data_IF_992483463648
#
_entry.id   IF_992483463648
#
_cell.length_a   1.000
_cell.length_b   1.000
_cell.length_c   1.000
_cell.angle_alpha   90.00
_cell.angle_beta   90.00
_cell.angle_gamma   90.00
#
_symmetry.space_group_name_H-M   'P 1'
#
loop_
_entity.id
_entity.type
_entity.pdbx_description
1 polymer ?
#
# COMPACT_ATOMS: atom_id res chain seq x y z
N UNK A 1 -18.38 3.74 -3.15
CA UNK A 1 -18.05 3.37 -4.47
C UNK A 1 -19.01 3.27 -5.40
N UNK A 2 -19.77 2.89 -5.25
CA UNK A 2 -20.89 2.89 -6.87
C UNK A 2 -21.14 4.64 -6.61
N UNK A 3 -21.61 5.33 -5.79
CA UNK A 3 -21.80 6.78 -5.90
C UNK A 3 -20.37 7.57 -6.40
N UNK A 4 -19.41 7.50 -6.00
CA UNK A 4 -18.04 7.88 -5.57
C UNK A 4 -17.25 7.73 -7.20
N UNK A 5 -17.00 6.20 -6.86
CA UNK A 5 -16.04 5.90 -8.41
C UNK A 5 -17.29 5.73 -9.20
N UNK A 6 -17.98 5.46 -9.37
CA UNK A 6 -18.73 4.77 -10.64
C UNK A 6 -18.88 3.52 -10.94
N UNK A 7 -18.92 2.84 -9.87
CA UNK A 7 -18.62 1.10 -9.65
C UNK A 7 -19.73 0.48 -10.09
N UNK A 8 -19.70 -0.49 -10.81
CA UNK A 8 -20.81 -1.71 -10.75
C UNK A 8 -21.06 -2.30 -9.65
N UNK A 9 -20.53 -2.19 -8.43
CA UNK A 9 -20.84 -2.94 -7.43
C UNK A 9 -22.36 -2.63 -6.94
N UNK A 10 -23.16 -3.62 -6.68
CA UNK A 10 -24.72 -3.36 -5.97
C UNK A 10 -24.51 -3.34 -4.32
N UNK A 11 -24.81 -2.03 -3.91
CA UNK A 11 -24.85 -1.38 -2.02
C UNK A 11 -25.67 -2.54 -1.55
N UNK A 12 -25.60 -2.57 -0.30
CA UNK A 12 -26.64 -2.92 0.48
C UNK A 12 -27.60 -2.56 1.02
N UNK A 13 -28.51 -2.67 1.25
CA UNK A 13 -29.54 -1.73 1.83
C UNK A 13 -29.24 -0.41 2.74
N UNK A 14 -29.32 0.72 2.51
CA UNK A 14 -28.87 1.65 3.31
C UNK A 14 -30.16 3.18 3.22
N UNK A 15 -30.58 3.70 4.21
CA UNK A 15 -31.87 4.68 4.19
C UNK A 15 -30.92 5.70 3.44
N UNK A 16 -30.10 6.98 3.80
CA UNK A 16 -29.95 7.55 3.26
C UNK A 16 -27.76 7.68 2.95
N UNK A 17 -27.28 7.96 2.34
CA UNK A 17 -25.78 7.91 2.41
C UNK A 17 -25.27 10.09 2.16
N UNK A 18 -24.72 10.44 3.15
CA UNK A 18 -24.54 11.93 3.27
C UNK A 18 -23.13 11.78 3.04
N UNK A 19 -22.36 12.41 2.21
CA UNK A 19 -20.63 12.16 2.20
C UNK A 19 -21.03 13.87 1.39
N UNK A 20 -19.22 14.35 2.08
CA UNK A 20 -18.46 15.70 1.54
C UNK A 20 -18.32 15.64 -0.02
N UNK A 21 -18.79 16.41 -0.98
CA UNK A 21 -19.10 16.15 -2.77
C UNK A 21 -17.09 16.62 -3.05
N UNK A 22 -16.64 16.79 -1.91
CA UNK A 22 -15.08 17.02 -2.28
C UNK A 22 -14.49 15.75 -2.45
N UNK A 23 -14.75 14.67 -1.91
CA UNK A 23 -14.04 13.54 -2.36
C UNK A 23 -14.56 13.21 -3.66
N UNK A 24 -13.08 12.81 -3.98
CA UNK A 24 -12.82 12.02 -5.65
C UNK A 24 -13.08 10.39 -5.49
N UNK A 25 -12.79 10.24 -4.88
CA UNK A 25 -12.27 8.58 -4.52
C UNK A 25 -12.02 7.97 -3.13
N UNK A 26 -13.02 6.42 -3.19
CA UNK A 26 -12.85 5.55 -2.55
C UNK A 26 -12.06 4.37 -2.60
N UNK A 27 -10.98 4.02 -2.19
CA UNK A 27 -10.11 2.66 -2.44
C UNK A 27 -10.14 1.81 -1.05
N UNK A 28 -10.65 0.76 -1.15
CA UNK A 28 -10.97 -0.22 -0.43
C UNK A 28 -9.30 -1.03 -0.66
N UNK A 29 -8.61 -1.93 0.69
CA UNK A 29 -7.40 -2.13 0.70
C UNK A 29 -7.68 -3.78 1.92
N UNK A 30 -8.01 -4.96 0.72
CA UNK A 30 -8.84 -6.01 1.39
C UNK A 30 -7.50 -6.49 1.44
N UNK A 31 -7.64 -7.85 2.04
CA UNK A 31 -6.73 -9.28 2.30
C UNK A 31 -6.69 -10.30 0.66
N UNK A 32 -7.54 -9.67 0.01
CA UNK A 32 -7.59 -10.46 -1.35
C UNK A 32 -6.04 -10.79 -2.32
N UNK A 33 -5.70 -11.57 -2.78
CA UNK A 33 -4.46 -11.71 -3.33
C UNK A 33 -4.28 -10.49 -4.47
N UNK A 34 -3.08 -9.94 -4.59
CA UNK A 34 -2.25 -9.26 -5.83
C UNK A 34 -2.29 -9.99 -6.78
N UNK A 35 -2.62 -11.18 -7.07
CA UNK A 35 -2.59 -11.76 -8.51
C UNK A 35 -2.74 -13.18 -8.10
N UNK A 36 -3.71 -13.85 -9.47
CA UNK A 36 -4.07 -15.23 -9.29
C UNK A 36 -2.83 -16.14 -9.83
N UNK A 37 -1.69 -15.82 -10.32
CA UNK A 37 -0.42 -15.97 -10.90
C UNK A 37 0.58 -16.44 -10.68
N UNK A 38 1.37 -17.03 -10.47
CA UNK A 38 3.00 -17.11 -10.24
C UNK A 38 4.19 -16.14 -10.70
N UNK A 39 3.28 -15.11 -11.24
CA UNK A 39 4.06 -13.84 -12.18
C UNK A 39 3.36 -12.90 -11.14
N UNK A 40 2.70 -13.04 -10.81
CA UNK A 40 2.29 -11.69 -9.95
C UNK A 40 2.91 -11.47 -8.65
N UNK A 41 4.08 -10.62 -8.47
CA UNK A 41 4.91 -10.45 -7.47
C UNK A 41 5.17 -9.01 -6.59
N UNK A 42 5.68 -8.96 -5.76
CA UNK A 42 5.21 -7.34 -5.10
C UNK A 42 6.23 -6.72 -5.80
N UNK A 43 7.21 -6.83 -6.91
CA UNK A 43 7.89 -6.23 -7.82
C UNK A 43 6.91 -5.74 -9.17
N UNK A 44 6.22 -6.32 -9.40
CA UNK A 44 5.17 -5.92 -10.38
C UNK A 44 4.03 -5.66 -10.28
N UNK A 45 3.64 -5.66 -9.12
CA UNK A 45 2.72 -4.96 -8.53
C UNK A 45 2.83 -3.76 -8.08
N UNK A 46 3.79 -3.43 -7.27
CA UNK A 46 4.30 -1.79 -7.42
C UNK A 46 4.74 -1.25 -8.16
N UNK A 47 4.97 -1.52 -9.27
CA UNK A 47 6.13 -1.15 -10.50
C UNK A 47 7.11 -0.82 -10.49
N UNK A 48 7.81 -1.85 -9.35
CA UNK A 48 9.02 -1.01 -8.77
C UNK A 48 10.00 -2.05 -10.14
N UNK A 49 9.98 -3.16 -10.52
CA UNK A 49 10.09 -3.91 -11.58
C UNK A 49 10.42 -3.17 -12.98
N UNK A 50 9.97 -2.47 -12.84
CA UNK A 50 10.22 -1.62 -14.49
C UNK A 50 11.19 -0.72 -14.74
N UNK A 51 11.45 -0.14 -13.47
CA UNK A 51 12.95 0.51 -13.02
C UNK A 51 13.65 -0.20 -13.12
N UNK A 52 13.64 -1.58 -12.55
CA UNK A 52 15.27 -2.32 -12.44
C UNK A 52 15.37 -3.10 -14.00
N UNK A 53 14.32 -3.21 -14.71
CA UNK A 53 14.82 -4.01 -15.88
C UNK A 53 15.31 -2.63 -16.65
N UNK A 54 15.11 -1.47 -16.57
CA UNK A 54 15.68 -0.26 -17.00
C UNK A 54 16.84 0.01 -16.74
N UNK A 55 17.35 -0.35 -15.21
CA UNK A 55 18.46 -0.17 -14.92
C UNK A 55 19.86 -1.53 -15.50
N UNK A 56 18.91 -2.81 -15.97
CA UNK A 56 19.20 -3.70 -16.66
C UNK A 56 19.85 -3.34 -17.76
N UNK A 57 18.97 -2.64 -18.63
CA UNK A 57 18.90 -2.39 -20.15
C UNK A 57 20.10 -1.37 -20.52
N UNK A 58 20.09 -0.16 -19.12
CA UNK A 58 21.33 0.58 -19.34
C UNK A 58 22.70 -0.03 -18.99
N UNK A 59 22.96 -1.36 -18.78
CA UNK A 59 24.42 -1.76 -18.16
C UNK A 59 24.66 -1.44 -19.89
N UNK A 60 26.53 -1.76 -19.84
CA UNK A 60 27.24 -1.91 -20.81
C UNK A 60 26.73 -3.13 -21.40
N UNK A 61 26.67 -4.19 -20.92
CA UNK A 61 26.59 -5.59 -21.71
C UNK A 61 25.30 -5.77 -22.42
N UNK A 62 24.44 -5.22 -21.55
CA UNK A 62 23.18 -5.02 -22.38
C UNK A 62 22.74 -4.19 -23.75
N UNK A 63 23.65 -3.50 -23.86
CA UNK A 63 23.82 -2.29 -24.74
C UNK A 63 24.71 -2.61 -25.71
N UNK A 64 26.02 -3.62 -25.70
CA UNK A 64 26.79 -4.44 -26.54
C UNK A 64 25.92 -5.61 -27.13
N UNK A 65 24.84 -6.09 -26.52
CA UNK A 65 23.41 -7.37 -26.91
C UNK A 65 22.63 -6.62 -27.58
N UNK A 66 22.39 -4.90 -27.74
CA UNK A 66 21.40 -4.92 -28.38
C UNK A 66 20.21 -5.37 -27.36
N UNK A 67 20.06 -4.84 -26.23
CA UNK A 67 19.18 -5.50 -25.21
C UNK A 67 17.84 -4.50 -24.40
N UNK A 68 16.85 -4.32 -24.80
CA UNK A 68 15.91 -3.35 -23.86
C UNK A 68 15.26 -3.97 -23.02
N UNK A 69 14.75 -3.21 -22.09
CA UNK A 69 13.89 -3.21 -20.81
C UNK A 69 12.96 -4.61 -21.26
N UNK A 70 12.51 -4.92 -22.26
CA UNK A 70 11.80 -6.00 -22.41
C UNK A 70 12.16 -7.06 -22.07
N UNK A 71 13.46 -7.28 -22.70
CA UNK A 71 14.41 -8.49 -22.70
C UNK A 71 14.56 -8.78 -20.95
N UNK A 72 14.24 -7.90 -20.00
CA UNK A 72 14.60 -8.38 -18.65
C UNK A 72 12.92 -8.43 -18.27
N UNK A 73 12.29 -8.90 -19.17
CA UNK A 73 10.90 -9.10 -18.73
C UNK A 73 10.44 -10.71 -18.76
N UNK A 74 9.75 -11.22 -17.61
CA UNK A 74 10.16 -12.79 -17.64
C UNK A 74 8.26 -12.55 -18.57
N UNK A 75 7.52 -11.94 -18.39
CA UNK A 75 6.29 -11.66 -19.33
C UNK A 75 6.10 -11.93 -20.89
N UNK A 76 7.71 -11.40 -21.48
CA UNK A 76 7.77 -11.12 -22.45
C UNK A 76 8.98 -12.14 -23.44
N UNK A 77 8.27 -12.59 -24.80
CA UNK A 77 9.14 -13.44 -25.47
C UNK A 77 10.98 -12.88 -25.69
N UNK A 78 11.92 -13.92 -25.63
CA UNK A 78 13.15 -13.73 -25.88
C UNK A 78 14.10 -13.25 -24.98
N UNK A 79 13.55 -12.82 -23.12
CA UNK A 79 14.66 -13.34 -22.19
C UNK A 79 14.19 -14.03 -21.14
N UNK A 80 12.79 -14.63 -20.94
CA UNK A 80 11.95 -15.43 -20.72
C UNK A 80 12.83 -17.20 -20.73
N UNK A 81 12.11 -17.66 -20.02
CA UNK A 81 12.12 -19.15 -19.92
C UNK A 81 11.11 -19.92 -20.90
N UNK A 82 11.48 -20.22 -22.30
CA UNK A 82 10.01 -21.02 -22.93
C UNK A 82 9.42 -22.04 -22.58
N UNK A 83 10.34 -22.85 -22.09
CA UNK A 83 9.41 -23.91 -21.39
C UNK A 83 8.50 -23.69 -19.99
N UNK A 84 8.76 -23.16 -19.37
CA UNK A 84 7.90 -22.42 -17.88
C UNK A 84 7.06 -20.93 -18.84
N UNK A 85 7.66 -20.42 -19.57
CA UNK A 85 7.09 -19.11 -20.39
C UNK A 85 7.39 -17.97 -19.61
N UNK A 86 8.36 -18.43 -18.39
CA UNK A 86 8.38 -17.35 -17.58
C UNK A 86 7.73 -17.24 -16.08
N UNK A 87 7.00 -18.67 -15.79
CA UNK A 87 6.75 -18.78 -14.44
C UNK A 87 7.63 -19.43 -13.48
N UNK A 88 8.73 -19.55 -13.89
CA UNK A 88 9.91 -20.80 -12.88
C UNK A 88 9.10 -21.92 -12.53
N UNK A 89 7.68 -22.03 -12.49
CA UNK A 89 6.75 -23.15 -12.00
C UNK A 89 6.33 -23.83 -13.37
N UNK A 90 5.93 -24.91 -13.62
CA UNK A 90 5.08 -25.84 -14.58
C UNK A 90 3.85 -26.13 -13.33
N UNK A 91 2.49 -25.67 -14.02
CA UNK A 91 1.43 -26.41 -13.54
C UNK A 91 1.14 -27.52 -13.79
N UNK A 92 0.81 -28.57 -12.93
CA UNK A 92 0.46 -29.69 -13.36
C UNK A 92 -1.45 -29.47 -13.13
N UNK A 93 -2.49 -30.15 -14.01
CA UNK A 93 -3.17 -29.49 -13.80
C UNK A 93 -3.91 -30.86 -13.42
N UNK A 94 -4.43 -30.98 -12.18
CA UNK A 94 -5.12 -32.47 -11.71
C UNK A 94 -7.28 -32.16 -11.76
N UNK A 95 -7.22 -32.89 -12.23
CA UNK A 95 -9.05 -33.10 -12.36
C UNK A 95 -10.12 -32.57 -11.28
N UNK A 96 -9.62 -33.54 -10.19
CA UNK A 96 -10.46 -33.62 -9.18
C UNK A 96 -9.90 -33.04 -8.05
N UNK A 97 -8.31 -32.60 -7.44
CA UNK A 97 -7.36 -31.83 -6.58
C UNK A 97 -7.11 -30.89 -7.18
N UNK A 98 -6.52 -29.76 -6.59
CA UNK A 98 -5.67 -28.61 -6.38
C UNK A 98 -4.27 -28.63 -7.15
N UNK A 99 -4.55 -27.82 -8.13
CA UNK A 99 -3.24 -27.85 -8.95
C UNK A 99 -1.77 -27.76 -8.48
N UNK A 100 -1.10 -28.53 -8.74
CA UNK A 100 0.54 -28.71 -8.34
C UNK A 100 1.12 -28.13 -8.88
N UNK A 101 1.71 -27.31 -8.67
CA UNK A 101 3.14 -26.58 -9.28
C UNK A 101 4.79 -26.77 -8.90
N UNK A 102 5.22 -27.08 -9.50
CA UNK A 102 6.88 -28.32 -9.50
C UNK A 102 7.74 -26.54 -10.22
N UNK A 103 8.49 -26.86 -9.88
CA UNK A 103 9.77 -26.31 -10.39
C UNK A 103 10.23 -26.34 -11.86
N UNK A 104 10.17 -25.79 -12.76
CA UNK A 104 10.79 -25.52 -13.80
C UNK A 104 12.19 -26.49 -14.11
N UNK A 105 12.05 -27.49 -14.68
CA UNK A 105 14.14 -28.14 -14.44
C UNK A 105 14.72 -27.66 -15.36
N UNK A 106 14.28 -26.51 -16.42
CA UNK A 106 14.95 -26.28 -17.43
C UNK A 106 15.51 -24.62 -17.31
N UNK A 107 15.18 -24.02 -16.49
CA UNK A 107 15.54 -22.64 -15.53
C UNK A 107 15.80 -22.60 -13.98
N UNK A 108 15.05 -23.68 -13.61
CA UNK A 108 15.23 -23.78 -11.83
C UNK A 108 14.56 -22.85 -11.51
N UNK A 109 13.42 -22.23 -11.67
CA UNK A 109 12.82 -21.58 -11.09
C UNK A 109 13.28 -20.16 -11.07
N UNK A 110 14.04 -19.62 -11.91
CA UNK A 110 15.01 -18.35 -12.56
C UNK A 110 14.01 -17.75 -13.49
N UNK A 111 12.95 -17.86 -13.98
CA UNK A 111 11.90 -17.77 -14.93
C UNK A 111 12.96 -16.93 -16.23
N UNK A 112 13.98 -17.21 -16.38
CA UNK A 112 14.97 -16.29 -17.68
C UNK A 112 15.61 -17.49 -18.13
N UNK A 113 15.99 -17.42 -19.69
CA UNK A 113 17.00 -18.21 -20.60
C UNK A 113 18.76 -17.51 -19.69
N UNK A 114 19.55 -18.49 -19.95
CA UNK A 114 20.94 -17.97 -19.65
C UNK A 114 21.54 -16.92 -20.19
N UNK A 115 21.38 -16.36 -21.36
CA UNK A 115 21.61 -15.20 -22.33
C UNK A 115 21.47 -13.93 -21.34
N UNK A 116 20.33 -14.15 -20.74
CA UNK A 116 19.47 -13.01 -20.35
C UNK A 116 19.76 -12.99 -18.69
N UNK A 117 20.53 -13.80 -18.00
CA UNK A 117 20.95 -14.41 -16.64
C UNK A 117 22.62 -13.81 -16.62
N UNK A 118 23.25 -13.84 -17.89
CA UNK A 118 24.19 -13.22 -18.32
C UNK A 118 24.92 -11.65 -18.11
N UNK A 119 23.67 -10.99 -18.00
CA UNK A 119 23.75 -9.55 -18.14
C UNK A 119 23.57 -9.18 -16.72
N UNK A 120 24.41 -8.92 -15.45
CA UNK A 120 24.67 -8.22 -14.55
C UNK A 120 24.90 -6.79 -14.02
N UNK A 121 23.97 -6.68 -13.18
CA UNK A 121 23.94 -5.41 -12.84
C UNK A 121 24.94 -5.10 -11.37
N UNK A 122 25.55 -4.57 -11.19
CA UNK A 122 26.50 -5.19 -9.91
C UNK A 122 26.89 -6.07 -8.98
N UNK A 123 26.97 -6.90 -10.23
CA UNK A 123 27.11 -8.43 -9.93
C UNK A 123 26.26 -9.71 -9.88
N UNK A 124 25.05 -8.83 -9.71
CA UNK A 124 23.74 -9.71 -9.51
C UNK A 124 23.06 -9.59 -10.88
N UNK A 125 22.34 -10.68 -11.39
CA UNK A 125 21.63 -10.95 -12.88
C UNK A 125 20.24 -10.59 -12.08
N UNK A 126 19.66 -10.67 -13.07
CA UNK A 126 17.52 -9.92 -12.85
C UNK A 126 16.98 -10.94 -11.87
N UNK A 127 17.30 -12.68 -12.41
CA UNK A 127 17.03 -13.29 -11.20
C UNK A 127 17.60 -13.27 -9.81
N UNK A 128 18.93 -13.26 -10.03
CA UNK A 128 19.37 -12.72 -8.49
C UNK A 128 18.51 -11.54 -7.44
N UNK A 129 18.35 -10.57 -8.23
CA UNK A 129 17.63 -9.90 -7.78
C UNK A 129 16.30 -9.77 -7.29
N UNK A 130 15.58 -10.54 -8.36
CA UNK A 130 14.23 -11.09 -7.60
C UNK A 130 14.13 -11.75 -6.65
N UNK A 131 15.14 -12.54 -6.13
CA UNK A 131 15.12 -13.62 -4.89
C UNK A 131 16.05 -12.15 -3.84
N UNK A 132 15.90 -11.08 -4.14
CA UNK A 132 16.53 -10.14 -3.21
C UNK A 132 15.30 -10.11 -2.01
N UNK A 133 15.68 -10.06 -0.61
CA UNK A 133 14.67 -9.04 0.03
C UNK A 133 14.49 -8.04 -0.11
N UNK A 134 13.30 -6.87 0.12
CA UNK A 134 12.95 -5.76 0.01
C UNK A 134 13.96 -4.67 0.57
N UNK A 135 14.60 -5.13 1.77
CA UNK A 135 15.77 -4.56 2.17
C UNK A 135 17.32 -4.43 1.41
N UNK A 136 17.51 -5.90 1.00
CA UNK A 136 18.94 -6.10 0.64
C UNK A 136 18.63 -5.68 -1.21
N UNK A 137 17.50 -5.33 -1.93
CA UNK A 137 17.43 -4.87 -2.51
C UNK A 137 17.79 -3.34 -2.65
N UNK A 138 16.85 -2.81 -1.67
CA UNK A 138 16.83 -1.01 -1.12
C UNK A 138 18.33 -0.86 -1.06
N UNK A 139 19.44 -1.55 -0.84
CA UNK A 139 20.54 -1.13 -0.40
C UNK A 139 20.98 -1.33 -1.79
N UNK A 140 21.07 -2.41 -2.64
CA UNK A 140 21.43 -3.10 -4.04
C UNK A 140 21.31 -1.83 -5.17
N UNK A 141 20.09 -1.13 -4.57
CA UNK A 141 19.37 -0.15 -5.61
C UNK A 141 19.83 1.36 -4.83
N UNK A 142 20.44 1.68 -4.04
CA UNK A 142 20.83 3.04 -3.27
C UNK A 142 20.79 3.97 -3.84
N UNK A 143 21.56 3.61 -5.34
CA UNK A 143 22.03 4.98 -6.29
C UNK A 143 20.62 5.02 -7.14
N UNK A 144 19.65 4.67 -7.20
CA UNK A 144 18.60 4.64 -8.08
C UNK A 144 17.38 5.04 -7.48
N UNK A 145 17.07 6.45 -7.29
CA UNK A 145 15.89 7.10 -6.45
C UNK A 145 14.57 6.69 -6.83
N UNK A 146 14.07 6.11 -8.07
CA UNK A 146 12.69 5.43 -8.44
C UNK A 146 12.67 4.09 -8.48
N UNK A 147 14.07 3.48 -7.72
CA UNK A 147 13.72 2.04 -7.43
C UNK A 147 13.29 2.18 -5.57
N UNK A 148 14.67 2.96 -5.36
CA UNK A 148 14.82 3.02 -3.52
C UNK A 148 13.70 3.85 -3.27
N UNK A 149 13.13 4.67 -3.44
CA UNK A 149 11.65 5.26 -2.79
C UNK A 149 10.56 4.31 -2.73
N UNK A 150 10.42 3.31 -3.97
CA UNK A 150 9.19 2.44 -3.68
C UNK A 150 9.54 1.41 -2.79
N UNK A 151 10.83 0.95 -2.55
CA UNK A 151 11.60 -0.37 -1.69
C UNK A 151 11.65 0.39 -0.05
N UNK A 152 11.73 1.25 -0.32
CA UNK A 152 11.41 2.36 1.25
C UNK A 152 10.35 2.13 1.51
N UNK A 153 9.32 2.63 0.99
CA UNK A 153 7.83 2.35 1.40
C UNK A 153 7.76 0.87 1.63
N UNK A 154 7.77 0.03 0.67
CA UNK A 154 7.65 -1.07 1.61
C UNK A 154 8.11 -1.57 2.87
N UNK A 155 9.21 -1.41 2.88
CA UNK A 155 10.16 -1.34 4.28
C UNK A 155 8.76 -1.22 5.58
N UNK A 156 8.79 0.80 5.02
CA UNK A 156 8.16 1.11 6.08
C UNK A 156 6.53 0.21 6.69
N UNK A 157 5.60 -0.21 5.93
CA UNK A 157 4.77 -1.06 5.81
C UNK A 157 4.92 -2.60 6.31
N UNK A 158 6.23 -2.52 6.75
CA UNK A 158 6.72 -4.07 7.60
C UNK A 158 6.76 -4.65 6.71
N UNK A 159 6.94 -4.47 5.14
CA UNK A 159 7.35 -5.73 3.78
C UNK A 159 9.20 -5.62 3.89
N UNK A 160 10.39 -5.10 4.43
CA UNK A 160 11.64 -5.45 4.37
C UNK A 160 12.10 -6.99 4.10
N UNK A 161 11.27 -7.80 4.46
CA UNK A 161 11.83 -8.94 4.78
C UNK A 161 11.36 -10.16 3.62
N UNK A 162 10.07 -9.69 3.19
CA UNK A 162 9.65 -10.36 1.88
C UNK A 162 10.71 -10.53 0.68
N UNK A 163 10.74 -11.14 -0.84
CA UNK A 163 11.50 -10.87 -1.43
C UNK A 163 10.50 -10.77 -2.79
N UNK A 164 11.34 -9.71 -3.58
CA UNK A 164 10.84 -8.42 -4.65
C UNK A 164 9.82 -9.62 -5.22
N UNK A 165 10.80 -11.14 -5.87
CA UNK A 165 9.94 -11.68 -7.42
C UNK A 165 8.96 -12.81 -6.02
N UNK A 166 8.61 -12.89 -4.92
CA UNK A 166 8.09 -13.80 -4.53
C UNK A 166 6.72 -14.12 -4.68
N UNK A 167 6.15 -15.01 -5.04
CA UNK A 167 4.57 -15.29 -5.83
C UNK A 167 3.66 -14.65 -5.40
N UNK A 168 2.39 -13.87 -5.57
CA UNK A 168 1.16 -13.97 -4.93
C UNK A 168 0.18 -14.98 -4.55
N UNK A 169 1.19 -15.94 -5.14
CA UNK A 169 0.30 -17.13 -4.52
C UNK A 169 0.25 -17.76 -2.72
N UNK A 170 1.74 -17.38 -2.60
CA UNK A 170 2.59 -17.87 -1.56
C UNK A 170 2.58 -16.53 -0.26
N UNK A 171 2.14 -15.52 -0.55
CA UNK A 171 1.73 -13.85 0.50
C UNK A 171 0.78 -14.42 1.48
N UNK A 172 0.75 -14.10 2.62
CA UNK A 172 -0.49 -14.32 3.32
C UNK A 172 -0.93 -12.90 3.16
N UNK A 173 -2.35 -12.66 3.44
CA UNK A 173 -3.76 -11.53 2.96
C UNK A 173 -2.52 -10.42 3.89
N UNK A 174 -2.48 -10.35 4.86
CA UNK A 174 -1.77 -9.14 5.61
C UNK A 174 -0.61 -8.06 4.50
N UNK A 175 0.17 -9.61 4.13
CA UNK A 175 1.02 -9.16 2.97
C UNK A 175 0.55 -8.86 1.82
N UNK A 176 -0.07 -9.07 1.12
CA UNK A 176 -1.06 -9.08 0.20
C UNK A 176 -1.67 -7.12 0.16
N UNK A 177 -2.42 -7.45 0.89
CA UNK A 177 -2.51 -6.01 1.77
C UNK A 177 -2.14 -4.79 1.95
N UNK A 178 -0.54 -5.14 2.49
CA UNK A 178 0.38 -3.97 2.78
C UNK A 178 1.00 -3.75 1.51
N UNK A 179 0.97 -4.63 0.65
CA UNK A 179 1.14 -4.28 -0.83
C UNK A 179 0.56 -3.45 -1.58
N UNK A 180 -0.93 -3.67 -1.38
CA UNK A 180 -1.79 -3.07 -1.98
C UNK A 180 -1.32 -1.69 -1.17
N UNK A 181 -1.74 -1.17 -0.10
CA UNK A 181 -1.23 -0.05 0.35
C UNK A 181 -0.07 0.91 0.08
N UNK A 182 1.29 0.31 -0.28
CA UNK A 182 2.17 0.95 -0.63
C UNK A 182 1.99 1.44 -2.32
N UNK A 183 0.92 1.31 -2.97
CA UNK A 183 0.85 1.06 -4.46
C UNK A 183 0.03 2.47 -4.36
N UNK A 184 -0.25 2.62 -3.38
CA UNK A 184 -1.49 3.67 -3.44
C UNK A 184 -0.70 4.49 -2.67
N UNK A 185 0.02 4.45 -1.65
CA UNK A 185 1.39 5.73 -1.10
C UNK A 185 2.15 6.16 -2.19
N UNK A 186 2.59 5.70 -3.19
CA UNK A 186 3.41 5.79 -4.23
C UNK A 186 2.85 6.39 -5.12
N UNK A 187 1.44 7.19 -4.93
CA UNK A 187 0.91 8.07 -5.84
C UNK A 187 0.84 9.38 -5.29
N UNK A 188 0.62 10.36 -6.49
CA UNK A 188 0.13 11.78 -6.12
C UNK A 188 -1.55 11.46 -5.31
N UNK A 189 -1.50 11.82 -4.60
CA UNK A 189 -2.58 12.28 -3.72
C UNK A 189 -3.16 13.22 -3.86
N UNK A 190 -4.96 13.51 -4.12
CA UNK A 190 -5.63 14.71 -4.30
C UNK A 190 -6.13 15.21 -2.66
N UNK A 191 -5.19 14.51 -1.70
CA UNK A 191 -5.86 14.90 -0.31
C UNK A 191 -7.45 14.50 0.19
N UNK A 192 -8.06 14.12 -1.07
CA UNK A 192 -9.93 13.96 -0.96
C UNK A 192 -10.25 12.56 -1.69
N UNK A 193 -9.29 11.24 -0.53
CA UNK A 193 -9.58 9.86 -0.70
C UNK A 193 -10.38 9.74 0.39
N UNK A 194 -10.97 8.56 0.40
CA UNK A 194 -11.37 7.45 1.43
C UNK A 194 -10.76 6.59 1.22
N UNK A 195 -9.89 6.05 2.18
CA UNK A 195 -9.03 4.55 2.53
C UNK A 195 -9.74 3.81 3.53
N UNK A 196 -10.78 2.85 2.66
CA UNK A 196 -11.18 1.65 3.79
C UNK A 196 -10.12 0.41 4.15
N UNK A 197 -9.77 -0.05 5.25
CA UNK A 197 -8.69 -0.93 5.69
C UNK A 197 -9.07 -1.89 6.54
N UNK A 198 -9.41 -3.02 6.33
CA UNK A 198 -9.49 -4.17 7.21
C UNK A 198 -8.67 -5.36 7.71
N UNK A 199 -8.50 -4.88 9.07
CA UNK A 199 -7.52 -5.70 10.00
C UNK A 199 -5.96 -5.25 9.21
N UNK A 200 -5.41 -4.41 8.96
CA UNK A 200 -4.27 -4.22 8.46
C UNK A 200 -2.96 -4.69 9.05
N UNK A 201 -3.23 -4.85 10.51
CA UNK A 201 -2.29 -5.37 11.70
C UNK A 201 -1.89 -6.78 11.61
N UNK A 202 -2.95 -7.51 11.15
CA UNK A 202 -3.08 -9.03 10.89
C UNK A 202 -1.68 -9.49 10.22
N UNK A 203 -1.09 -10.78 11.63
CA UNK A 203 0.23 -10.72 11.36
C UNK A 203 1.29 -9.84 11.28
N UNK A 204 1.22 -8.57 11.90
CA UNK A 204 2.56 -7.62 12.06
C UNK A 204 2.83 -8.43 13.34
N UNK A 205 4.45 -7.75 13.54
CA UNK A 205 4.92 -7.60 15.25
C UNK A 205 4.67 -6.43 15.31
N UNK A 206 4.64 -6.02 17.26
CA UNK A 206 4.06 -4.68 17.47
C UNK A 206 5.07 -3.30 17.11
N UNK A 207 6.17 -3.69 16.65
CA UNK A 207 7.14 -2.67 16.32
C UNK A 207 6.86 -2.00 14.61
N UNK A 208 6.58 -3.11 13.97
CA UNK A 208 5.69 -2.67 12.57
C UNK A 208 4.10 -2.78 12.56
N UNK A 209 3.29 -2.74 13.79
CA UNK A 209 2.58 -1.72 14.12
C UNK A 209 2.96 -0.39 13.65
N UNK A 210 3.69 0.09 14.73
CA UNK A 210 3.76 0.99 15.18
C UNK A 210 4.26 1.95 13.42
N UNK A 211 5.30 1.10 12.74
CA UNK A 211 5.16 2.07 11.10
C UNK A 211 3.94 2.14 10.84
N UNK A 212 2.89 0.80 10.36
CA UNK A 212 1.95 1.41 9.83
C UNK A 212 1.20 2.41 10.30
N UNK A 213 1.26 2.20 12.03
CA UNK A 213 0.39 4.01 12.18
C UNK A 213 0.95 4.88 11.66
N UNK A 214 2.27 5.27 11.49
CA UNK A 214 2.51 6.52 11.34
C UNK A 214 2.70 6.58 9.23
N UNK A 215 2.60 5.44 8.86
CA UNK A 215 1.82 5.87 7.32
C UNK A 215 0.56 6.09 7.01
N UNK A 216 0.02 5.13 7.95
CA UNK A 216 -1.61 5.54 8.29
C UNK A 216 -2.02 7.15 8.83
N UNK A 217 -1.06 7.54 9.90
CA UNK A 217 -1.27 9.22 9.92
C UNK A 217 -0.86 10.20 8.51
N UNK A 218 0.35 9.17 8.19
CA UNK A 218 0.67 10.14 6.91
C UNK A 218 -0.11 10.23 5.67
N UNK A 219 -1.22 9.47 5.33
CA UNK A 219 -2.59 10.06 4.44
C UNK A 219 -3.09 10.44 4.67
N UNK A 220 -3.29 10.74 6.27
CA UNK A 220 -4.73 11.50 6.99
C UNK A 220 -4.24 12.86 7.21
N UNK A 221 -2.93 13.12 6.74
CA UNK A 221 -1.76 14.57 7.23
C UNK A 221 -1.85 15.29 5.62
N UNK A 222 -2.09 14.40 4.72
CA UNK A 222 -2.73 14.78 3.55
C UNK A 222 -4.12 15.07 2.71
N UNK A 223 -4.53 15.18 4.23
CA UNK A 223 -6.07 15.38 3.92
C UNK A 223 -7.15 14.37 3.36
N UNK A 224 -6.42 13.19 3.59
CA UNK A 224 -7.22 12.11 3.20
C UNK A 224 -8.48 11.65 4.60
N UNK A 225 -9.13 10.89 4.08
CA UNK A 225 -9.89 10.31 5.22
C UNK A 225 -9.99 8.42 5.81
N UNK A 226 -9.43 7.89 6.41
CA UNK A 226 -9.11 6.19 6.71
C UNK A 226 -9.45 6.22 7.59
N UNK A 227 -10.86 5.08 7.15
CA UNK A 227 -11.39 3.97 7.46
C UNK A 227 -11.01 2.74 7.93
N UNK A 228 -10.19 2.56 9.32
CA UNK A 228 -9.88 0.76 9.60
C UNK A 228 -10.83 0.18 10.76
N UNK A 229 -10.89 -1.23 10.12
CA UNK A 229 -11.35 -1.76 10.71
C UNK A 229 -10.48 -2.88 11.50
N UNK A 230 -10.31 -2.42 12.91
CA UNK A 230 -9.26 -3.32 13.44
C UNK A 230 -9.83 -3.58 15.15
N UNK A 231 -8.97 -4.42 15.80
CA UNK A 231 -8.85 -4.65 16.63
C UNK A 231 -7.44 -4.73 17.74
N UNK A 232 -6.64 -4.50 17.01
CA UNK A 232 -5.50 -3.65 18.04
C UNK A 232 -5.49 -2.79 18.53
N UNK A 233 -5.47 -2.64 20.13
CA UNK A 233 -5.61 -1.38 20.76
C UNK A 233 -4.24 -0.40 20.51
N UNK A 234 -3.48 -0.47 20.00
CA UNK A 234 -2.31 0.72 19.93
C UNK A 234 -2.89 1.33 18.44
N UNK A 235 -4.06 0.59 17.38
CA UNK A 235 -4.25 1.55 16.26
C UNK A 235 -5.73 2.25 16.79
N UNK A 236 -6.52 1.22 17.65
CA UNK A 236 -7.69 2.29 18.32
C UNK A 236 -7.46 3.19 19.08
N UNK A 237 -6.38 3.06 19.83
CA UNK A 237 -5.75 4.53 20.94
C UNK A 237 -5.58 5.62 20.13
N UNK A 238 -4.62 5.07 18.92
CA UNK A 238 -4.29 6.22 18.04
C UNK A 238 -5.38 6.82 16.92
N UNK A 239 -6.45 6.50 16.77
CA UNK A 239 -7.61 7.12 15.97
C UNK A 239 -7.81 8.15 16.13
N UNK A 240 -8.51 9.33 15.84
CA UNK A 240 -9.08 10.26 15.90
C UNK A 240 -10.61 9.86 16.38
N UNK A 241 -11.46 9.01 15.61
CA UNK A 241 -13.12 8.78 15.74
C UNK A 241 -12.66 7.35 16.34
N UNK A 242 -13.53 6.75 16.71
CA UNK A 242 -13.97 5.27 17.44
C UNK A 242 -15.39 5.23 16.82
N UNK A 243 -16.18 4.09 15.64
CA UNK A 243 -17.23 3.46 16.32
C UNK A 243 -17.26 2.23 16.68
N UNK A 244 -17.65 2.00 17.69
CA UNK A 244 -18.11 0.89 18.35
C UNK A 244 -18.89 -0.11 18.30
N UNK A 245 -19.13 -1.11 17.48
CA UNK A 245 -20.24 -2.21 16.83
C UNK A 245 -20.28 -3.48 18.06
N UNK A 246 -21.68 -3.67 18.40
CA UNK A 246 -21.67 -4.56 19.36
C UNK A 246 -22.73 -4.71 19.98
N UNK A 247 -23.43 -4.87 21.37
CA UNK A 247 -22.81 -5.71 22.57
C UNK A 247 -22.14 -6.83 21.80
N UNK A 248 -22.90 -7.80 21.48
CA UNK A 248 -22.02 -9.20 21.29
C UNK A 248 -21.81 -9.14 19.41
N UNK A 249 -21.59 -10.34 18.94
CA UNK A 249 -21.23 -11.00 17.72
C UNK A 249 -22.63 -11.83 16.66
N UNK A 250 -22.52 -11.75 15.69
CA UNK A 250 -23.61 -12.23 14.83
C UNK A 250 -25.15 -11.56 15.14
N UNK A 251 -26.13 -12.12 15.14
CA UNK A 251 -27.64 -12.01 15.27
C UNK A 251 -27.72 -10.88 16.47
N UNK A 252 -26.44 -11.16 17.64
CA UNK A 252 -26.63 -10.24 18.79
C UNK A 252 -26.00 -9.14 19.02
N UNK A 253 -25.45 -8.66 17.45
CA UNK A 253 -24.74 -7.75 17.75
C UNK A 253 -24.58 -6.59 16.25
N UNK A 254 -23.90 -5.86 16.17
CA UNK A 254 -23.97 -5.00 14.84
C UNK A 254 -24.52 -3.63 14.96
N UNK A 255 -24.76 -3.45 16.10
CA UNK A 255 -25.41 -2.38 16.71
C UNK A 255 -24.47 -1.11 17.01
N UNK A 256 -24.17 0.30 16.93
CA UNK A 256 -23.52 1.12 17.82
C UNK A 256 -23.42 1.26 18.94
N UNK A 257 -22.56 0.64 19.56
CA UNK A 257 -22.93 0.86 21.01
C UNK A 257 -22.16 2.13 21.64
N UNK A 258 -20.99 2.84 21.10
CA UNK A 258 -20.53 3.98 21.26
C UNK A 258 -19.80 4.62 20.18
N UNK A 259 -19.66 6.03 20.12
CA UNK A 259 -18.79 6.39 19.07
C UNK A 259 -18.11 7.91 19.70
N UNK A 260 -16.72 8.05 19.72
CA UNK A 260 -16.23 9.10 20.12
C UNK A 260 -15.17 9.06 19.64
N UNK A 261 -14.24 10.03 20.48
CA UNK A 261 -12.95 10.17 20.67
C UNK A 261 -12.17 8.96 21.26
N UNK A 262 -11.31 8.26 21.55
CA UNK A 262 -10.63 7.32 22.35
C UNK A 262 -11.14 7.49 23.76
N UNK A 263 -10.67 9.03 24.28
CA UNK A 263 -10.78 9.49 25.48
C UNK A 263 -12.65 9.33 25.79
N UNK A 264 -13.25 9.86 24.87
CA UNK A 264 -14.53 9.86 25.38
C UNK A 264 -15.23 8.16 25.43
N UNK A 265 -15.10 7.28 24.62
CA UNK A 265 -15.34 5.93 24.37
C UNK A 265 -14.74 4.69 25.53
N UNK A 266 -13.33 6.01 25.98
CA UNK A 266 -13.01 4.44 27.45
C UNK A 266 -13.91 4.74 28.92
N UNK A 267 -14.73 5.59 28.38
CA UNK A 267 -15.56 5.87 30.18
C UNK A 267 -16.69 5.65 29.73
N UNK A 268 -17.09 4.64 28.62
CA UNK A 268 -18.30 4.05 28.55
C UNK A 268 -18.56 2.76 28.48
N UNK A 269 -19.28 2.26 30.13
CA UNK A 269 -18.95 0.62 30.79
C UNK A 269 -19.60 -0.14 29.46
N UNK A 270 -20.65 0.15 28.96
CA UNK A 270 -21.37 -0.93 28.23
C UNK A 270 -19.89 -1.01 27.20
N UNK A 271 -19.24 -0.54 26.79
CA UNK A 271 -18.40 -0.98 25.41
C UNK A 271 -17.21 -1.85 26.41
N UNK A 272 -17.35 -3.07 25.13
CA UNK A 272 -15.81 -3.81 25.99
C UNK A 272 -14.96 -3.55 25.26
N UNK A 273 -14.94 -2.45 24.46
CA UNK A 273 -13.54 -1.94 23.62
C UNK A 273 -13.20 -0.95 24.76
N UNK A 274 -13.59 -0.27 25.73
CA UNK A 274 -13.49 0.73 26.70
C UNK A 274 -12.59 0.19 27.84
N UNK A 275 -13.34 -0.88 28.08
CA UNK A 275 -12.41 -1.82 29.10
C UNK A 275 -11.03 -1.72 28.93
N UNK A 276 -10.62 -2.06 28.30
CA UNK A 276 -9.13 -2.76 27.55
C UNK A 276 -8.20 -1.69 27.16
N UNK A 277 -8.99 -0.53 26.24
CA UNK A 277 -8.75 0.72 26.10
C UNK A 277 -8.01 2.01 26.92
N UNK A 278 -9.17 2.45 28.05
CA UNK A 278 -8.82 2.80 29.43
C UNK A 278 -7.94 3.11 30.47
N UNK A 279 -7.00 1.23 30.54
CA UNK A 279 -6.10 1.48 31.08
C UNK A 279 -4.80 1.67 30.41
N UNK A 280 -4.57 1.59 28.61
CA UNK A 280 -3.69 2.12 27.90
C UNK A 280 -3.64 3.47 28.38
N UNK A 281 -4.65 3.71 27.76
CA UNK A 281 -4.56 5.74 27.69
C UNK A 281 -3.86 6.55 28.97
N UNK A 282 -4.27 5.82 30.33
CA UNK A 282 -3.57 6.51 31.63
C UNK A 282 -2.44 6.36 31.65
N UNK A 283 -2.00 4.87 31.01
CA UNK A 283 -0.38 4.41 30.97
C UNK A 283 0.14 5.38 29.75
N UNK A 284 0.30 6.17 29.57
CA UNK A 284 -0.04 7.05 28.16
C UNK A 284 0.67 8.08 28.84
N UNK A 285 -0.72 8.91 29.29
CA UNK A 285 -0.52 9.94 30.44
C UNK A 285 0.44 10.08 31.19
N UNK A 286 0.72 9.30 31.62
CA UNK A 286 1.72 8.91 32.86
C UNK A 286 3.10 8.81 32.72
N UNK A 287 3.17 8.10 31.12
CA UNK A 287 4.44 8.38 30.39
C UNK A 287 4.60 9.71 29.87
N UNK A 288 4.05 10.17 29.60
CA UNK A 288 3.74 12.26 29.16
C UNK A 288 4.27 12.96 30.56
N UNK A 289 3.62 12.41 31.56
CA UNK A 289 4.12 13.03 32.74
C UNK A 289 5.26 12.80 33.73
N UNK A 290 6.16 12.45 33.18
CA UNK A 290 7.33 11.59 33.66
C UNK A 290 8.53 11.87 32.65
N UNK A 291 8.02 12.23 31.66
CA UNK A 291 9.30 12.31 30.54
C UNK A 291 9.87 13.36 29.81
N UNK A 292 8.48 14.38 30.33
CA UNK A 292 8.79 15.96 30.11
C UNK A 292 9.00 16.43 28.68
N UNK A 293 9.39 17.81 28.63
CA UNK A 293 9.49 18.30 26.84
C UNK A 293 10.22 17.49 26.00
N UNK A 294 11.14 16.87 26.74
CA UNK A 294 12.30 16.34 25.55
C UNK A 294 11.85 15.15 24.55
N UNK A 295 10.86 14.23 24.86
CA UNK A 295 10.19 13.40 24.23
C UNK A 295 8.91 13.88 23.31
N UNK A 296 8.94 14.76 23.14
CA UNK A 296 7.97 15.73 22.50
C UNK A 296 8.35 16.33 21.46
N UNK A 297 9.73 16.84 21.35
CA UNK A 297 10.71 17.30 20.28
C UNK A 297 11.14 16.37 19.13
N UNK A 298 11.60 14.82 20.24
CA UNK A 298 11.73 13.82 18.94
C UNK A 298 10.68 13.26 18.70
N UNK A 299 9.39 13.47 18.86
CA UNK A 299 8.65 12.95 17.83
C UNK A 299 8.58 14.26 16.49
N UNK A 300 9.00 15.27 17.03
CA UNK A 300 8.26 16.75 16.00
C UNK A 300 9.23 16.18 15.12
N UNK A 301 11.01 15.92 15.71
CA UNK A 301 12.41 15.85 14.65
C UNK A 301 11.58 14.53 13.62
N UNK A 302 11.43 13.54 14.03
CA UNK A 302 10.96 12.27 13.39
C UNK A 302 9.94 12.59 12.12
N UNK A 303 8.96 13.75 12.20
CA UNK A 303 8.07 13.95 11.86
C UNK A 303 8.60 15.28 10.26
N UNK A 304 9.32 15.96 10.70
CA UNK A 304 10.02 16.84 9.98
C UNK A 304 10.88 16.46 9.23
N UNK A 305 11.49 15.24 9.69
CA UNK A 305 12.99 14.04 8.96
C UNK A 305 11.93 13.79 7.66
N UNK A 306 10.62 13.21 8.04
CA UNK A 306 9.48 12.45 6.60
C UNK A 306 9.36 13.32 5.61
N UNK A 307 9.15 14.95 5.49
CA UNK A 307 8.38 15.83 4.62
C UNK A 307 10.01 16.28 3.63
N UNK A 308 11.05 15.90 4.98
CA UNK A 308 12.45 16.54 3.91
C UNK A 308 12.90 15.91 2.83
N UNK A 309 12.93 14.61 2.90
CA UNK A 309 13.41 13.38 1.99
C UNK A 309 12.73 13.04 0.93
N UNK A 310 11.02 13.77 0.65
CA UNK A 310 10.34 13.40 -0.38
C UNK A 310 11.17 14.55 -1.79
N UNK A 311 11.97 14.82 -2.28
CA UNK A 311 12.27 15.37 -3.66
C UNK A 311 11.47 15.04 -4.30
N UNK A 312 10.80 15.08 -5.30
CA UNK A 312 9.97 14.91 -6.41
C UNK A 312 11.06 14.36 -7.60
N UNK A 313 10.86 13.57 -7.81
CA UNK A 313 11.67 12.89 -9.49
C UNK A 313 11.09 13.38 -10.22
N UNK A 314 11.43 14.55 -11.32
CA UNK A 314 10.66 15.25 -12.18
C UNK A 314 10.27 14.33 -13.02
N UNK A 315 8.93 14.22 -13.65
CA UNK A 315 8.22 13.46 -14.57
C UNK A 315 8.79 13.66 -15.82
N UNK A 316 9.79 12.87 -16.49
CA UNK A 316 9.91 12.70 -18.10
C UNK A 316 8.94 11.93 -18.50
N UNK A 317 7.91 12.53 -19.01
CA UNK A 317 6.97 12.24 -19.68
C UNK A 317 7.13 11.83 -21.43
N UNK A 318 7.72 10.62 -21.25
CA UNK A 318 7.64 10.27 -22.61
C UNK A 318 6.47 9.22 -22.96
N UNK A 319 5.34 9.80 -23.63
CA UNK A 319 4.62 9.04 -24.43
C UNK A 319 4.80 7.35 -25.07
N UNK A 320 4.92 6.20 -24.31
CA UNK A 320 5.18 4.91 -25.24
C UNK A 320 4.00 4.15 -24.44
N UNK A 321 2.79 4.44 -25.19
CA UNK A 321 1.57 3.93 -24.94
C UNK A 321 2.23 2.48 -25.85
N UNK A 322 2.34 1.17 -24.77
CA UNK A 322 2.56 -0.21 -25.51
C UNK A 322 1.87 -1.19 -25.03
N UNK A 323 -0.03 -0.90 -25.09
CA UNK A 323 -0.89 -2.12 -24.86
C UNK A 323 -0.39 -3.44 -23.94
N UNK A 324 -0.82 -3.60 -23.02
CA UNK A 324 -1.80 -4.03 -22.14
C UNK A 324 -2.68 -4.41 -22.27
N UNK A 325 -2.94 -5.69 -23.35
CA UNK A 325 -4.52 -6.58 -23.00
C UNK A 325 -4.67 -6.98 -22.10
N UNK A 326 -5.99 -6.54 -21.31
CA UNK A 326 -6.42 -7.30 -20.38
C UNK A 326 -7.56 -8.32 -20.96
N UNK A 327 -7.21 -9.78 -20.38
CA UNK A 327 -8.07 -10.52 -20.84
C UNK A 327 -8.89 -10.46 -20.35
N UNK A 328 -10.41 -9.69 -20.44
CA UNK A 328 -11.50 -10.07 -19.34
C UNK A 328 -12.61 -10.22 -20.28
N UNK A 329 -12.95 -11.20 -20.77
CA UNK A 329 -14.24 -11.40 -21.64
C UNK A 329 -15.53 -10.61 -22.00
N UNK A 330 -15.73 -10.68 -22.81
CA UNK A 330 -17.61 -10.43 -23.29
C UNK A 330 -17.94 -8.89 -23.43
N UNK A 331 -18.52 -8.32 -24.39
CA UNK A 331 -19.44 -7.83 -24.25
C UNK A 331 -20.01 -7.02 -23.89
N UNK A 332 -20.18 -5.88 -24.01
CA UNK A 332 -21.34 -5.31 -25.31
C UNK A 332 -21.38 -3.71 -25.49
N UNK A 333 -21.66 -3.51 -26.88
CA UNK A 333 -21.78 -2.14 -27.34
C UNK A 333 -22.06 -0.73 -27.11
N UNK A 334 -21.65 0.34 -27.59
CA UNK A 334 -21.71 1.14 -28.24
C UNK A 334 -22.74 2.46 -27.49
N UNK A 335 -21.98 3.56 -28.52
CA UNK A 335 -22.68 4.99 -28.52
C UNK A 335 -22.26 6.08 -27.80
N UNK A 336 -21.06 6.92 -27.96
CA UNK A 336 -21.04 8.44 -28.58
C UNK A 336 -20.97 9.17 -27.96
N UNK A 337 -19.81 10.30 -28.29
CA UNK A 337 -19.72 11.78 -28.51
C UNK A 337 -20.68 12.70 -27.39
N UNK A 338 -19.57 13.65 -26.99
CA UNK A 338 -19.44 15.31 -27.21
C UNK A 338 -19.55 15.59 -25.85
N UNK A 339 -18.53 16.38 -25.22
CA UNK A 339 -18.86 17.79 -25.32
C UNK A 339 -17.24 18.33 -24.72
N UNK A 340 -16.54 19.38 -25.35
CA UNK A 340 -15.23 20.37 -25.22
C UNK A 340 -15.99 21.21 -24.59
N UNK A 341 -14.56 21.72 -23.87
CA UNK A 341 -14.38 23.16 -23.51
C UNK A 341 -15.41 23.44 -21.61
N UNK A 342 -15.03 23.80 -20.91
CA UNK A 342 -13.62 25.65 -20.89
C UNK A 342 -12.95 25.85 -19.99
N UNK A 343 -11.95 26.27 -19.85
CA UNK A 343 -11.62 27.33 -19.14
C UNK A 343 -10.97 27.95 -17.70
N UNK A 344 -10.58 28.21 -17.07
CA UNK A 344 -10.93 29.17 -15.65
C UNK A 344 -11.03 29.09 -14.58
N UNK A 345 -10.17 29.16 -13.38
CA UNK A 345 -9.76 30.33 -13.40
C UNK A 345 -8.71 29.83 -11.82
N UNK A 346 -7.66 30.79 -11.48
CA UNK A 346 -7.10 31.02 -10.05
C UNK A 346 -8.34 31.28 -8.55
N UNK A 347 -7.40 30.77 -7.68
CA UNK A 347 -7.95 30.90 -6.47
C UNK A 347 -7.03 30.35 -5.38
N UNK A 348 -5.81 30.30 -5.45
CA UNK A 348 -5.35 30.32 -3.85
C UNK A 348 -5.62 30.68 -2.65
N UNK A 349 -7.11 30.65 -2.43
CA UNK A 349 -7.38 30.88 -0.63
C UNK A 349 -6.53 29.88 0.22
N UNK A 350 -5.11 30.27 1.40
CA UNK A 350 -4.55 29.34 1.71
C UNK A 350 -6.44 29.51 2.94
N UNK A 351 -6.59 27.61 3.81
CA UNK A 351 -7.39 27.57 4.65
C UNK A 351 -6.95 28.08 6.32
N UNK A 352 -7.15 28.24 7.04
CA UNK A 352 -6.14 27.98 8.40
C UNK A 352 -5.91 26.99 8.48
N UNK A 353 -4.95 26.61 9.29
CA UNK A 353 -4.22 25.06 10.37
C UNK A 353 -5.53 24.95 11.36
N UNK A 354 -6.44 24.50 11.41
CA UNK A 354 -7.63 24.25 12.46
C UNK A 354 -6.53 22.84 13.18
N UNK A 355 -5.74 22.64 12.21
CA UNK A 355 -5.20 20.95 13.55
C UNK A 355 -4.05 21.67 14.73
N UNK A 356 -2.93 22.95 14.06
CA UNK A 356 -2.08 23.42 15.27
C UNK A 356 -2.65 24.19 16.23
N UNK A 357 -4.45 24.35 15.98
CA UNK A 357 -4.94 24.85 17.30
C UNK A 357 -5.81 23.92 18.24
N UNK A 358 -5.65 22.85 17.77
CA UNK A 358 -6.55 21.24 18.65
C UNK A 358 -5.61 21.23 19.83
N UNK A 359 -4.00 21.04 18.91
CA UNK A 359 -3.18 20.30 20.02
C UNK A 359 -2.62 21.49 20.88
N UNK A 360 -2.49 22.56 20.95
CA UNK A 360 -1.91 23.95 21.57
C UNK A 360 -3.33 24.25 22.61
N UNK A 361 -4.51 23.87 22.14
CA UNK A 361 -5.73 23.95 22.70
C UNK A 361 -6.18 22.96 24.24
N UNK A 362 -5.93 21.59 23.67
CA UNK A 362 -5.61 20.38 24.75
C UNK A 362 -4.44 20.71 25.90
N UNK A 363 -3.31 21.35 25.51
CA UNK A 363 -2.44 21.81 26.54
C UNK A 363 -2.46 22.76 27.29
N UNK A 364 -3.08 24.07 26.39
CA UNK A 364 -3.61 25.47 27.31
C UNK A 364 -4.74 24.98 28.74
N UNK A 365 -5.60 23.67 28.02
CA UNK A 365 -6.74 23.37 29.03
C UNK A 365 -6.11 22.62 30.27
N UNK A 366 -5.18 21.74 29.96
CA UNK A 366 -4.96 20.79 30.99
C UNK A 366 -3.74 21.78 31.69
N UNK A 367 -2.90 22.97 31.94
CA UNK A 367 -2.25 24.26 32.00
C UNK A 367 -3.35 24.94 33.08
N UNK A 368 -4.01 25.30 33.22
CA UNK A 368 -5.40 25.92 33.85
C UNK A 368 -6.38 24.80 34.86
#
# INVERSE_FOLDING_TARGET
MKKINKSNITPGDYDELIFDSEIDKVIVIDQSPIGRTPRSNPATYTKVFDAVRQAFADTKEAKIRGYKSGRFSFNVKGGRCEACQGDGLIKIEMNFLPDVYIECEECKGTRYNRETLDVKYRGKSIAEVLDMTVEEAAEHFENIPAIKGKLDTLTRVGLGYIKLGQSSTTLSGGEAQRIKLTKELSKKGTGRTIYLLDEPTTGLHFHDVKKLISVLNGLVAKGNTVVVIEHNLDVIKSADYIIDLGPEGGNAGGEIVTSGTPEEVSMIQESHTAHFLAPRLSKAASYLEVSGAEAIEAVFEEEEAFDADYEEPEDDTSEDSEDFEDFEGSEISENSEIFKNSNNSKNSEKRPDKFKHRAAKVLEEQML
#
